data_IF_378870755828
#
_entry.id   IF_378870755828
#
_cell.length_a   1.000
_cell.length_b   1.000
_cell.length_c   1.000
_cell.angle_alpha   90.00
_cell.angle_beta   90.00
_cell.angle_gamma   90.00
#
_symmetry.space_group_name_H-M   'P 1'
#
loop_
_entity.id
_entity.type
_entity.pdbx_description
1 polymer ?
#
# COMPACT_ATOMS: atom_id res chain seq x y z
N UNK A 1 6.89 -46.41 -4.79
CA UNK A 1 6.59 -45.76 -6.36
C UNK A 1 5.46 -44.91 -6.34
N UNK A 2 5.63 -43.50 -6.74
CA UNK A 2 4.64 -42.75 -6.58
C UNK A 2 3.23 -43.39 -7.28
N UNK A 3 2.20 -43.27 -6.71
CA UNK A 3 1.10 -43.35 -6.93
C UNK A 3 0.62 -42.09 -7.74
N UNK A 4 0.56 -42.57 -9.18
CA UNK A 4 0.03 -41.19 -9.89
C UNK A 4 0.04 -39.66 -9.25
N UNK A 5 0.66 -38.72 -10.15
CA UNK A 5 0.59 -37.22 -9.52
C UNK A 5 -0.97 -36.54 -9.57
N UNK A 6 -1.81 -37.66 -9.51
CA UNK A 6 -2.91 -37.21 -8.96
C UNK A 6 -3.29 -36.86 -8.04
N UNK A 7 -2.46 -36.90 -6.86
CA UNK A 7 -2.70 -36.91 -5.53
C UNK A 7 -1.55 -35.64 -5.14
N UNK A 8 -1.05 -34.94 -5.84
CA UNK A 8 0.17 -33.95 -5.64
C UNK A 8 -0.37 -33.13 -5.85
N UNK A 9 -0.27 -32.28 -5.03
CA UNK A 9 -0.72 -30.47 -5.32
C UNK A 9 0.41 -29.79 -4.44
N UNK A 10 0.85 -28.69 -5.09
CA UNK A 10 1.97 -28.05 -4.39
C UNK A 10 1.13 -26.08 -4.35
N UNK A 11 1.35 -25.67 -3.05
CA UNK A 11 0.73 -24.46 -2.56
C UNK A 11 1.95 -23.60 -2.23
N UNK A 12 2.43 -22.99 -3.08
CA UNK A 12 3.47 -21.68 -2.36
C UNK A 12 2.97 -20.17 -2.36
N UNK A 13 3.75 -19.80 -1.16
CA UNK A 13 3.30 -18.50 -0.16
C UNK A 13 3.97 -16.96 -0.70
N UNK A 14 5.10 -17.49 -1.87
CA UNK A 14 5.72 -16.29 -1.78
C UNK A 14 6.05 -16.31 -3.59
N UNK A 15 4.58 -15.24 -3.95
CA UNK A 15 4.38 -15.18 -5.58
C UNK A 15 5.68 -14.47 -5.84
N UNK A 16 6.91 -14.01 -6.02
CA UNK A 16 8.05 -13.69 -6.62
C UNK A 16 9.22 -14.44 -6.21
N UNK A 17 9.00 -16.10 -6.06
CA UNK A 17 10.14 -16.56 -6.40
C UNK A 17 10.44 -16.90 -7.36
N UNK A 18 11.59 -17.16 -7.79
CA UNK A 18 11.92 -18.18 -9.06
C UNK A 18 11.87 -19.50 -9.00
N UNK A 19 12.10 -20.20 -7.52
CA UNK A 19 11.47 -21.24 -7.34
C UNK A 19 9.91 -21.85 -7.44
N UNK A 20 9.31 -21.32 -7.60
CA UNK A 20 7.64 -21.68 -8.55
C UNK A 20 7.78 -21.71 -9.88
N UNK A 21 8.74 -21.83 -10.75
CA UNK A 21 9.15 -22.34 -11.93
C UNK A 21 9.38 -23.76 -11.56
N UNK A 22 10.62 -23.75 -10.65
CA UNK A 22 10.94 -25.08 -10.61
C UNK A 22 9.99 -25.63 -9.62
N UNK A 23 9.02 -25.97 -9.19
CA UNK A 23 7.89 -26.60 -8.09
C UNK A 23 7.29 -26.77 -9.27
N UNK A 24 6.16 -25.44 -10.50
CA UNK A 24 5.27 -26.09 -11.06
C UNK A 24 6.01 -27.18 -11.58
N UNK A 25 7.66 -26.73 -13.00
CA UNK A 25 7.72 -28.19 -13.44
C UNK A 25 7.81 -29.40 -12.57
N UNK A 26 8.18 -29.46 -11.69
CA UNK A 26 8.15 -30.61 -11.05
C UNK A 26 7.31 -31.30 -10.51
N UNK A 27 6.14 -30.28 -10.33
CA UNK A 27 4.62 -31.08 -10.38
C UNK A 27 4.09 -31.80 -11.29
N UNK A 28 4.25 -30.96 -12.68
CA UNK A 28 3.89 -31.45 -13.88
C UNK A 28 4.84 -32.65 -14.10
N UNK A 29 6.16 -32.80 -13.99
CA UNK A 29 7.14 -33.80 -14.47
C UNK A 29 6.70 -35.17 -13.64
N UNK A 30 5.83 -34.61 -12.42
CA UNK A 30 5.16 -36.35 -11.64
C UNK A 30 3.72 -36.47 -11.94
N UNK A 31 3.28 -35.63 -13.00
CA UNK A 31 1.80 -35.94 -13.45
C UNK A 31 0.89 -34.90 -12.80
N UNK A 32 0.92 -33.90 -12.37
CA UNK A 32 0.01 -33.19 -11.47
C UNK A 32 0.03 -32.15 -12.47
N UNK A 33 -1.23 -31.57 -12.31
CA UNK A 33 -1.26 -29.65 -12.64
C UNK A 33 -1.78 -28.90 -11.93
N UNK A 34 -1.98 -28.73 -10.39
CA UNK A 34 -1.92 -29.30 -9.04
C UNK A 34 -1.12 -28.33 -8.34
N UNK A 35 -0.96 -26.92 -8.77
CA UNK A 35 0.09 -26.25 -8.44
C UNK A 35 -0.50 -24.41 -8.26
N UNK A 36 -0.55 -24.25 -7.05
CA UNK A 36 -1.17 -23.20 -6.65
C UNK A 36 -0.43 -21.91 -5.88
N UNK A 37 -0.28 -21.26 -6.08
CA UNK A 37 0.21 -19.51 -5.51
C UNK A 37 -0.86 -18.99 -4.88
N UNK A 38 -0.66 -18.54 -3.28
CA UNK A 38 -0.95 -17.98 -2.64
C UNK A 38 -0.94 -16.23 -2.69
N UNK A 39 -2.35 -15.57 -3.10
CA UNK A 39 -1.93 -14.41 -3.30
C UNK A 39 -0.87 -13.55 -2.01
N UNK A 40 0.05 -12.93 -2.53
CA UNK A 40 0.92 -11.96 -1.41
C UNK A 40 0.07 -10.84 -1.12
N UNK A 41 0.02 -10.42 0.44
CA UNK A 41 -0.65 -9.61 0.75
C UNK A 41 0.27 -8.23 -0.04
N UNK A 42 1.78 -7.78 0.33
CA UNK A 42 2.09 -6.88 -0.07
C UNK A 42 2.03 -6.46 -1.33
N UNK A 43 1.81 -7.49 -2.51
CA UNK A 43 1.78 -7.02 -3.43
C UNK A 43 0.36 -6.98 -4.38
N UNK A 44 -0.39 -7.26 -3.18
CA UNK A 44 -2.39 -7.23 -4.06
C UNK A 44 -2.02 -5.75 -4.09
N UNK A 45 -2.10 -5.00 -3.44
CA UNK A 45 -2.59 -3.25 -3.22
C UNK A 45 -2.14 -2.99 -4.50
N UNK A 46 -0.72 -3.11 -4.68
CA UNK A 46 0.06 -2.49 -6.40
C UNK A 46 -0.61 -3.17 -7.36
N UNK A 47 -1.11 -4.42 -7.11
CA UNK A 47 -1.49 -4.87 -8.78
C UNK A 47 -3.09 -4.30 -8.50
N UNK A 48 -3.85 -4.09 -7.66
CA UNK A 48 -5.30 -3.61 -7.63
C UNK A 48 -5.12 -2.10 -7.79
N UNK A 49 -4.25 -1.28 -7.24
CA UNK A 49 -4.03 -0.11 -8.28
C UNK A 49 -3.25 0.11 -9.74
N UNK A 50 -2.21 -0.65 -10.17
CA UNK A 50 -2.34 -1.25 -11.30
C UNK A 50 -3.66 -1.48 -12.18
N UNK A 51 -4.27 -2.42 -11.53
CA UNK A 51 -5.42 -2.78 -12.26
C UNK A 51 -6.42 -1.67 -12.89
N UNK A 52 -6.79 -1.12 -11.68
CA UNK A 52 -7.79 0.00 -11.86
C UNK A 52 -7.44 1.50 -12.69
N UNK A 53 -5.97 1.41 -12.60
CA UNK A 53 -5.19 2.12 -13.87
C UNK A 53 -4.96 1.77 -15.26
N UNK A 54 -5.83 0.63 -15.46
CA UNK A 54 -5.34 -0.37 -16.38
C UNK A 54 -4.13 -0.53 -16.95
N UNK A 55 -3.09 -0.77 -15.95
CA UNK A 55 -1.38 -0.59 -16.03
C UNK A 55 -1.31 -2.03 -15.56
N UNK A 56 0.11 -2.09 -15.99
CA UNK A 56 0.75 -3.41 -15.20
C UNK A 56 0.82 -3.25 -14.09
N UNK A 57 1.49 -3.96 -13.37
CA UNK A 57 2.08 -4.02 -12.00
C UNK A 57 3.17 -2.50 -11.35
N UNK A 58 2.37 -1.78 -10.70
CA UNK A 58 3.21 -0.63 -10.15
C UNK A 58 4.22 -0.17 -9.23
N UNK A 59 5.18 0.61 -9.73
CA UNK A 59 6.37 0.69 -8.54
C UNK A 59 6.06 2.05 -7.94
N UNK A 60 6.59 1.75 -6.38
CA UNK A 60 6.97 3.36 -5.63
C UNK A 60 8.17 3.61 -5.83
N UNK A 61 8.34 4.86 -6.54
CA UNK A 61 9.73 5.87 -6.42
C UNK A 61 10.20 6.22 -4.74
N UNK A 62 10.45 5.47 -3.96
CA UNK A 62 10.96 6.03 -2.60
C UNK A 62 12.05 6.39 -2.37
N UNK A 63 13.02 6.24 -3.14
CA UNK A 63 14.42 6.85 -3.85
C UNK A 63 14.45 8.32 -3.62
N UNK A 64 13.27 9.01 -4.54
CA UNK A 64 12.99 10.17 -5.29
C UNK A 64 11.74 10.45 -4.12
N UNK A 65 10.99 10.49 -3.11
CA UNK A 65 10.32 11.14 -2.86
C UNK A 65 10.28 11.86 -1.69
N UNK A 66 9.79 13.10 -2.06
CA UNK A 66 9.83 14.15 -0.74
C UNK A 66 8.84 13.75 0.68
N UNK A 67 8.10 13.13 0.45
CA UNK A 67 6.85 12.88 1.10
C UNK A 67 6.16 11.51 0.77
N UNK A 68 6.33 10.39 2.05
CA UNK A 68 5.56 9.41 1.50
C UNK A 68 4.71 8.84 3.00
N UNK A 69 3.60 8.53 2.64
CA UNK A 69 2.39 8.07 3.15
C UNK A 69 2.60 6.58 3.02
N UNK A 70 2.10 5.91 4.40
CA UNK A 70 2.28 4.54 4.00
C UNK A 70 1.03 3.83 4.49
N UNK A 71 0.07 3.31 4.77
CA UNK A 71 -1.09 3.14 5.02
C UNK A 71 -1.02 1.75 5.18
N UNK A 72 -0.86 1.32 6.72
CA UNK A 72 -0.59 -0.10 7.17
C UNK A 72 0.55 -0.60 6.10
N UNK A 73 1.20 -0.36 5.37
CA UNK A 73 2.58 -0.64 5.13
C UNK A 73 3.77 -0.81 5.93
N UNK A 74 4.00 -1.85 5.84
CA UNK A 74 5.52 -1.95 6.76
C UNK A 74 6.51 -2.04 6.00
N UNK A 75 7.01 -0.63 5.37
CA UNK A 75 7.42 -0.71 4.12
C UNK A 75 9.55 -0.81 5.06
N UNK A 76 10.20 -0.75 6.25
CA UNK A 76 10.55 -1.31 6.77
C UNK A 76 11.39 -2.39 6.92
N UNK A 77 10.13 -3.62 6.91
CA UNK A 77 10.16 -4.96 7.54
C UNK A 77 9.63 -6.06 5.61
N UNK A 78 8.68 -6.16 6.23
CA UNK A 78 7.29 -7.07 5.84
C UNK A 78 6.62 -6.91 4.19
N UNK A 79 6.54 -5.35 4.20
CA UNK A 79 5.95 -4.53 2.82
C UNK A 79 7.17 -4.72 1.78
N UNK A 80 6.37 -5.38 0.59
CA UNK A 80 7.09 -5.18 -0.70
C UNK A 80 8.84 -5.61 -0.90
N UNK A 81 9.59 -4.90 -1.19
CA UNK A 81 10.94 -5.11 -1.59
C UNK A 81 12.08 -4.50 -0.27
N UNK A 82 11.47 -4.91 1.02
CA UNK A 82 12.07 -4.12 2.12
C UNK A 82 13.61 -3.57 2.41
N UNK A 83 14.47 -4.68 1.48
CA UNK A 83 15.66 -4.02 1.10
C UNK A 83 16.05 -2.89 0.66
N UNK A 84 15.20 -3.11 -0.64
CA UNK A 84 15.36 -1.86 -1.21
C UNK A 84 14.50 -0.97 -0.13
N UNK A 85 13.15 -0.40 -0.03
CA UNK A 85 13.07 0.11 0.87
C UNK A 85 13.81 0.81 1.99
N UNK A 86 14.19 -0.25 2.83
CA UNK A 86 15.52 0.20 3.71
C UNK A 86 16.70 1.06 2.93
N UNK A 87 16.78 1.28 1.94
CA UNK A 87 18.33 1.54 1.24
C UNK A 87 17.26 2.68 0.87
N UNK A 88 16.48 2.71 0.71
CA UNK A 88 15.97 4.30 -0.19
C UNK A 88 15.24 5.22 1.00
N UNK A 89 15.09 4.68 2.20
CA UNK A 89 14.75 5.35 3.62
C UNK A 89 16.29 5.84 4.25
N UNK A 90 17.57 5.24 4.19
CA UNK A 90 18.48 5.16 4.52
C UNK A 90 19.56 6.23 3.73
N UNK A 91 19.02 6.78 2.74
CA UNK A 91 19.57 7.80 1.59
C UNK A 91 19.09 8.82 1.60
N UNK A 92 17.70 8.52 2.21
CA UNK A 92 16.64 10.06 2.80
C UNK A 92 16.74 10.47 3.99
N UNK A 93 17.53 9.88 4.80
CA UNK A 93 17.76 9.81 6.45
C UNK A 93 19.45 10.10 6.61
N UNK A 94 20.11 10.51 5.75
CA UNK A 94 21.84 10.84 6.17
C UNK A 94 21.40 10.71 7.80
N UNK A 95 22.57 9.89 8.48
CA UNK A 95 22.55 10.00 10.02
C UNK A 95 23.83 11.24 10.17
N UNK A 96 22.93 12.26 11.01
CA UNK A 96 23.85 13.59 11.80
C UNK A 96 22.88 14.46 10.78
N UNK A 97 22.16 14.64 9.89
CA UNK A 97 21.45 15.44 8.46
C UNK A 97 20.26 15.11 8.94
N UNK A 98 19.62 16.79 8.21
CA UNK A 98 18.03 16.81 8.54
C UNK A 98 17.44 16.02 7.41
N UNK A 99 16.59 14.83 7.35
CA UNK A 99 15.89 13.86 6.54
C UNK A 99 15.57 15.03 5.27
N UNK A 100 16.04 14.46 3.83
CA UNK A 100 15.41 14.94 2.90
C UNK A 100 14.07 14.65 2.34
N UNK A 101 13.71 13.59 3.12
CA UNK A 101 11.86 13.19 2.65
C UNK A 101 11.33 12.86 4.27
N UNK A 102 9.95 13.42 4.40
CA UNK A 102 9.35 13.27 5.47
C UNK A 102 8.51 11.84 5.28
N UNK A 103 8.73 10.99 6.05
CA UNK A 103 7.96 9.59 6.01
C UNK A 103 6.55 9.71 7.38
N UNK A 104 5.41 9.24 6.84
CA UNK A 104 4.20 9.18 7.18
C UNK A 104 3.70 7.58 7.51
N UNK A 105 3.44 6.80 8.66
CA UNK A 105 3.19 6.16 8.84
C UNK A 105 1.87 6.20 9.37
N UNK A 106 0.85 5.46 8.66
CA UNK A 106 -1.01 5.08 9.32
C UNK A 106 -1.30 3.64 9.50
N UNK A 107 -1.49 3.41 10.91
CA UNK A 107 -1.40 2.26 11.24
C UNK A 107 -2.20 1.78 12.75
N UNK A 108 -2.57 0.93 12.98
CA UNK A 108 -3.25 1.05 14.43
C UNK A 108 -2.00 0.89 15.38
N UNK A 109 -0.82 0.45 14.97
CA UNK A 109 0.42 0.08 15.68
C UNK A 109 1.98 0.50 15.37
N UNK A 110 2.27 0.49 15.98
CA UNK A 110 4.16 1.48 16.33
C UNK A 110 4.59 0.24 15.70
N UNK A 111 5.02 -0.34 14.17
CA UNK A 111 5.53 -1.62 14.10
C UNK A 111 7.05 -0.87 13.86
N UNK A 112 7.88 -1.50 12.82
CA UNK A 112 9.70 -1.14 12.53
C UNK A 112 8.97 -0.13 11.69
N UNK A 113 8.00 -0.04 10.86
CA UNK A 113 8.35 0.87 9.71
C UNK A 113 7.43 2.76 10.94
N UNK A 114 6.46 2.63 11.65
CA UNK A 114 5.83 3.41 12.42
C UNK A 114 7.00 4.11 13.61
N UNK A 115 7.93 2.79 14.00
CA UNK A 115 9.01 3.85 15.07
C UNK A 115 10.28 3.93 14.33
N UNK A 116 10.41 4.07 13.07
CA UNK A 116 11.34 4.52 12.75
C UNK A 116 10.95 6.33 12.13
N UNK A 117 9.86 6.32 11.35
CA UNK A 117 9.36 7.72 10.58
C UNK A 117 9.30 9.10 11.61
N UNK A 118 8.88 10.10 10.95
CA UNK A 118 8.66 11.30 11.50
C UNK A 118 7.67 11.27 12.32
N UNK A 119 6.62 10.52 11.64
CA UNK A 119 5.07 10.70 12.07
C UNK A 119 4.32 9.67 12.35
N UNK A 120 3.75 9.12 13.14
CA UNK A 120 2.92 8.11 13.42
C UNK A 120 1.27 8.42 13.46
N UNK A 121 0.33 8.20 12.95
CA UNK A 121 -0.97 8.22 12.84
C UNK A 121 -1.75 7.31 13.03
N UNK A 122 -2.23 7.26 14.60
CA UNK A 122 -2.26 5.57 15.03
C UNK A 122 -3.91 5.64 14.44
N UNK A 123 -4.77 4.78 13.73
CA UNK A 123 -5.96 4.38 13.54
C UNK A 123 -6.16 3.02 13.77
N UNK A 124 -7.71 2.72 13.96
CA UNK A 124 -8.19 1.08 14.37
C UNK A 124 -7.79 0.41 13.04
N UNK A 125 -7.43 -0.62 13.26
CA UNK A 125 -7.51 -1.59 12.14
C UNK A 125 -8.79 -1.99 10.90
N UNK A 126 -8.29 -1.40 9.81
CA UNK A 126 -9.10 -1.69 8.70
C UNK A 126 -9.71 -0.26 8.65
N UNK A 127 -9.38 1.08 9.43
CA UNK A 127 -9.66 2.37 9.28
C UNK A 127 -8.75 2.96 8.02
N UNK A 128 -7.61 2.84 7.49
CA UNK A 128 -6.25 2.91 7.27
C UNK A 128 -7.04 3.82 5.82
N UNK A 129 -8.17 3.32 5.16
CA UNK A 129 -8.49 3.52 3.57
C UNK A 129 -9.65 4.38 3.33
N UNK A 130 -10.03 4.23 5.40
CA UNK A 130 -10.99 5.85 5.12
C UNK A 130 -10.38 7.00 5.33
N UNK A 131 -9.44 6.57 6.13
CA UNK A 131 -8.36 8.03 6.49
C UNK A 131 -7.59 8.39 5.17
N UNK A 132 -7.51 7.33 4.54
CA UNK A 132 -6.59 7.91 2.74
C UNK A 132 -8.02 8.89 1.98
N UNK A 133 -9.58 8.19 2.00
CA UNK A 133 -10.14 8.58 1.93
C UNK A 133 -10.65 10.03 1.93
N UNK A 134 -10.42 10.59 3.27
CA UNK A 134 -10.10 11.79 3.95
C UNK A 134 -9.21 12.57 3.79
N UNK A 135 -8.70 12.32 2.99
CA UNK A 135 -6.73 12.84 2.69
C UNK A 135 -7.14 13.22 1.60
N UNK A 136 -7.91 12.42 0.24
CA UNK A 136 -8.21 12.43 -0.69
C UNK A 136 -9.61 13.64 -1.04
N UNK A 137 -10.11 13.85 -0.04
CA UNK A 137 -11.15 14.72 -0.07
C UNK A 137 -10.87 16.12 -0.24
N UNK A 138 -9.53 16.56 0.83
CA UNK A 138 -9.30 17.61 0.97
C UNK A 138 -8.13 18.41 -0.60
N UNK A 139 -7.38 17.21 -0.84
CA UNK A 139 -6.90 17.09 -2.20
C UNK A 139 -7.85 17.33 -3.69
N UNK A 140 -9.12 16.34 -3.54
CA UNK A 140 -9.77 17.28 -4.21
C UNK A 140 -10.55 18.48 -3.98
N UNK A 141 -10.85 18.79 -3.31
CA UNK A 141 -11.36 20.21 -2.81
C UNK A 141 -10.42 20.92 -3.15
N UNK A 142 -9.30 21.41 -2.80
CA UNK A 142 -8.13 22.12 -2.91
C UNK A 142 -7.89 21.78 -4.81
N UNK A 143 -8.74 21.40 -5.62
CA UNK A 143 -8.60 21.19 -6.82
C UNK A 143 -7.71 20.41 -7.93
N UNK A 144 -7.33 18.91 -6.92
CA UNK A 144 -6.69 18.01 -7.41
C UNK A 144 -7.25 17.50 -8.67
N UNK A 145 -6.43 17.54 -9.83
CA UNK A 145 -7.39 16.38 -10.93
C UNK A 145 -6.35 15.60 -11.71
N UNK A 146 -7.22 14.38 -12.01
CA UNK A 146 -6.47 13.09 -12.69
C UNK A 146 -7.25 12.78 -13.67
N UNK A 147 -7.15 13.50 -14.64
CA UNK A 147 -8.24 13.18 -16.01
C UNK A 147 -7.89 11.91 -16.89
N UNK A 148 -6.48 10.98 -16.33
CA UNK A 148 -6.27 10.11 -17.13
C UNK A 148 -6.64 9.12 -16.56
N UNK A 149 -7.10 9.11 -14.90
CA UNK A 149 -7.54 8.05 -14.40
C UNK A 149 -9.08 7.93 -14.76
N UNK A 150 -9.50 6.77 -14.68
CA UNK A 150 -10.47 5.91 -15.26
C UNK A 150 -12.03 6.71 -13.92
N UNK A 151 -12.59 6.77 -14.78
CA UNK A 151 -13.62 7.19 -14.04
C UNK A 151 -13.59 8.17 -12.19
N UNK A 152 -12.35 9.09 -12.55
CA UNK A 152 -12.30 9.82 -11.65
C UNK A 152 -13.63 10.98 -11.61
N UNK A 153 -14.12 11.40 -12.29
CA UNK A 153 -15.78 12.00 -11.98
C UNK A 153 -16.47 11.44 -10.88
N UNK A 154 -16.97 10.22 -11.53
CA UNK A 154 -17.66 9.32 -10.18
C UNK A 154 -16.75 9.08 -9.59
N UNK A 155 -16.08 8.61 -9.03
CA UNK A 155 -14.14 8.61 -7.85
C UNK A 155 -14.45 9.96 -6.88
N UNK A 156 -14.32 11.34 -7.75
CA UNK A 156 -14.79 12.61 -6.79
C UNK A 156 -15.95 12.53 -6.53
N UNK A 157 -17.36 12.84 -6.73
CA UNK A 157 -18.16 12.85 -6.76
C UNK A 157 -18.76 11.43 -5.40
N UNK A 158 -17.95 10.38 -5.54
CA UNK A 158 -18.00 9.34 -4.60
C UNK A 158 -17.36 9.45 -3.07
N UNK A 159 -16.23 10.31 -3.25
CA UNK A 159 -15.47 10.53 -2.03
C UNK A 159 -16.23 12.10 -1.27
N UNK A 160 -16.24 13.16 -1.99
CA UNK A 160 -16.48 14.22 -1.61
C UNK A 160 -17.96 14.52 -0.92
N UNK A 161 -18.85 13.37 -1.55
CA UNK A 161 -20.20 13.52 -0.78
C UNK A 161 -20.30 12.23 0.54
N UNK A 162 -19.29 11.39 0.50
CA UNK A 162 -19.31 10.20 1.86
C UNK A 162 -18.28 10.47 2.51
N UNK A 163 -17.00 11.14 2.66
CA UNK A 163 -15.86 10.92 3.26
C UNK A 163 -15.29 12.37 3.82
N UNK A 164 -16.65 13.45 4.41
CA UNK A 164 -16.73 14.76 4.57
C UNK A 164 -15.41 13.95 5.87
N UNK A 165 -14.48 15.44 6.41
CA UNK A 165 -13.63 15.58 7.37
C UNK A 165 -14.38 14.75 9.06
N UNK A 166 -15.61 15.52 9.18
CA UNK A 166 -15.92 15.20 9.84
C UNK A 166 -16.88 13.84 10.12
N UNK A 167 -17.05 13.34 9.51
CA UNK A 167 -17.35 11.85 9.03
C UNK A 167 -15.84 10.94 8.94
N UNK A 168 -14.82 11.46 8.44
CA UNK A 168 -13.72 10.44 8.85
C UNK A 168 -12.96 10.60 10.34
N UNK A 169 -13.21 12.03 10.79
CA UNK A 169 -12.55 12.24 11.85
C UNK A 169 -13.80 11.07 13.30
N UNK A 170 -14.94 11.38 12.98
CA UNK A 170 -15.96 10.55 13.85
C UNK A 170 -15.69 9.02 13.79
N UNK A 171 -15.03 8.22 12.25
CA UNK A 171 -14.84 7.13 12.28
C UNK A 171 -13.68 6.99 12.84
N UNK A 172 -12.32 7.60 12.12
CA UNK A 172 -11.13 7.08 12.63
C UNK A 172 -10.43 7.47 14.03
N UNK A 173 -11.04 8.71 14.77
CA UNK A 173 -10.77 9.48 15.44
C UNK A 173 -9.46 10.27 15.18
N UNK A 174 -9.37 10.47 13.83
CA UNK A 174 -7.98 11.65 13.62
C UNK A 174 -8.36 12.78 13.42
N UNK A 175 -8.43 13.90 13.74
CA UNK A 175 -8.66 15.13 13.77
C UNK A 175 -8.84 15.94 12.59
N UNK A 176 -9.88 16.42 12.18
CA UNK A 176 -10.05 17.02 10.86
C UNK A 176 -8.91 18.09 10.32
N UNK A 177 -7.95 18.65 10.84
CA UNK A 177 -7.21 19.36 11.16
C UNK A 177 -5.90 18.45 10.80
N UNK A 178 -5.74 17.37 11.23
CA UNK A 178 -4.59 16.64 10.35
C UNK A 178 -4.49 15.97 9.41
N UNK A 179 -6.13 16.00 8.43
CA UNK A 179 -6.25 14.94 7.93
C UNK A 179 -6.02 16.50 6.48
N UNK A 180 -6.42 17.28 6.98
CA UNK A 180 -6.12 18.45 5.80
C UNK A 180 -4.42 19.10 5.98
N UNK A 181 -3.66 18.94 7.21
CA UNK A 181 -2.04 18.86 7.37
C UNK A 181 -1.94 18.00 6.14
N UNK A 182 -2.21 16.84 6.43
CA UNK A 182 -1.52 15.79 5.81
C UNK A 182 -2.01 15.50 4.18
N UNK A 183 -3.35 16.21 3.79
CA UNK A 183 -3.40 16.64 2.39
C UNK A 183 -2.44 18.16 2.06
N UNK A 184 -2.17 19.01 2.60
CA UNK A 184 -1.30 20.24 2.39
C UNK A 184 0.02 19.29 2.02
N UNK A 185 1.01 18.87 3.09
CA UNK A 185 2.28 17.90 2.57
C UNK A 185 1.78 17.28 1.51
N UNK A 186 1.18 16.68 1.23
CA UNK A 186 0.71 15.61 -0.10
C UNK A 186 1.29 16.78 -1.71
N UNK A 187 -0.01 18.11 -1.34
CA UNK A 187 -0.06 18.73 -1.78
C UNK A 187 1.49 19.74 -2.52
N UNK A 188 1.97 19.83 -1.56
CA UNK A 188 3.18 20.91 -1.55
C UNK A 188 4.31 20.05 -1.89
N UNK A 189 4.81 18.82 -1.79
CA UNK A 189 5.76 18.55 -2.05
C UNK A 189 5.97 18.13 -3.60
N UNK A 190 7.23 18.00 -4.22
CA UNK A 190 7.53 18.00 -5.40
C UNK A 190 7.00 16.21 -5.89
N UNK A 191 7.59 15.91 -5.08
CA UNK A 191 7.18 14.26 -5.48
C UNK A 191 6.38 13.20 -3.63
N UNK A 192 5.19 13.46 -3.77
CA UNK A 192 4.29 12.80 -3.12
C UNK A 192 4.11 11.10 -3.52
N UNK A 193 4.39 10.36 -2.50
CA UNK A 193 4.34 8.83 -2.85
C UNK A 193 3.05 8.10 -1.87
N UNK A 194 2.14 7.59 -2.15
CA UNK A 194 1.05 7.49 -1.06
C UNK A 194 1.61 5.51 -1.19
N UNK A 195 1.94 4.80 0.36
CA UNK A 195 1.95 3.40 -0.53
C UNK A 195 0.73 2.73 0.41
N UNK A 196 -0.43 1.93 -0.35
CA UNK A 196 -1.12 1.28 0.31
C UNK A 196 -0.71 0.00 0.80
N UNK A 197 -0.99 -0.54 2.05
CA UNK A 197 -0.20 -1.66 2.42
C UNK A 197 -1.80 -2.56 2.81
N UNK A 198 -1.39 -3.62 3.11
CA UNK A 198 -2.92 -4.85 3.25
C UNK A 198 -2.66 -5.52 4.69
N UNK A 199 -1.44 -4.84 5.64
CA UNK A 199 -0.87 -5.93 6.44
C UNK A 199 -2.23 -6.14 7.76
N UNK A 200 -2.76 -5.21 7.98
CA UNK A 200 -3.52 -5.55 9.26
C UNK A 200 -4.74 -5.40 9.12
N UNK A 201 -5.40 -5.01 8.04
CA UNK A 201 -6.79 -4.93 7.18
C UNK A 201 -7.68 -6.37 7.07
N UNK A 202 -8.19 -6.84 8.34
CA UNK A 202 -8.62 -8.66 8.05
C UNK A 202 -9.91 -8.00 7.40
N UNK A 203 -10.74 -6.93 7.49
CA UNK A 203 -12.11 -6.70 6.91
C UNK A 203 -12.59 -6.24 5.48
N UNK A 204 -11.32 -5.19 5.13
CA UNK A 204 -11.62 -4.85 3.88
C UNK A 204 -11.15 -5.41 2.47
N UNK A 205 -11.66 -5.82 1.68
CA UNK A 205 -11.10 -6.33 0.40
C UNK A 205 -9.83 -4.84 0.24
N UNK A 206 -9.13 -5.94 -0.87
CA UNK A 206 -7.32 -5.13 -1.07
C UNK A 206 -7.83 -4.01 -1.94
N UNK A 207 -8.91 -4.39 -2.98
CA UNK A 207 -9.24 -3.26 -3.49
C UNK A 207 -9.95 -1.36 -2.84
N UNK A 208 -10.14 -1.76 -1.33
CA UNK A 208 -10.14 -0.10 -0.81
C UNK A 208 -9.19 0.27 -0.06
N UNK A 209 -8.13 0.00 -0.96
CA UNK A 209 -6.59 0.61 -0.94
C UNK A 209 -6.24 1.09 -2.39
N UNK A 210 -6.93 0.50 -2.88
CA UNK A 210 -5.86 1.42 -4.47
C UNK A 210 -7.38 2.07 -4.64
#
# INVERSE_FOLDING_TARGET
AAKGGQQLACVSGDENSTMNEVFSALVAQLGSSAFYLMPGEPLTAAKATGSWLRQGTIGFDLENADVVLAFGADLLDSWGTAVRNKKAFGATHPAGETPKAEYVYVGPMQNTTGGAVEHWVPVAPGLEGVLALGIAYHLLQGGMIAPEAPDFSAFRSFVLNRYTPEYVSKVTGVAPERLAELAAKLRQARRAVAVPGTQISQGGGVFSYA
#
